data_IF_182819489753
#
_entry.id   IF_182819489753
#
_cell.length_a   1.000
_cell.length_b   1.000
_cell.length_c   1.000
_cell.angle_alpha   90.00
_cell.angle_beta   90.00
_cell.angle_gamma   90.00
#
_symmetry.space_group_name_H-M   'P 1'
#
loop_
_entity.id
_entity.type
_entity.pdbx_description
1 polymer ?
#
# COMPACT_ATOMS: atom_id res chain seq x y z
N UNK A 1 -18.54 -6.64 8.82
CA UNK A 1 -18.49 -4.67 9.18
C UNK A 1 -17.15 -4.36 9.14
N UNK A 2 -16.33 -4.66 9.09
CA UNK A 2 -14.89 -4.47 8.67
C UNK A 2 -14.62 -4.37 7.02
N UNK A 3 -14.70 -5.59 6.88
CA UNK A 3 -14.41 -6.12 5.64
C UNK A 3 -14.97 -4.91 4.36
N UNK A 4 -16.11 -4.22 4.80
CA UNK A 4 -16.78 -3.71 3.77
C UNK A 4 -16.72 -2.63 4.06
N UNK A 5 -16.02 -1.39 4.99
CA UNK A 5 -15.21 -0.49 5.48
C UNK A 5 -14.22 -0.25 4.39
N UNK A 6 -13.63 -1.42 4.24
CA UNK A 6 -12.08 -1.85 3.49
C UNK A 6 -13.08 -1.61 2.02
N UNK A 7 -13.58 -2.13 1.61
CA UNK A 7 -14.55 -2.35 0.39
C UNK A 7 -14.86 -0.89 -0.11
N UNK A 8 -15.61 -0.17 0.73
CA UNK A 8 -16.02 1.29 0.28
C UNK A 8 -15.10 2.43 0.65
N UNK A 9 -13.44 1.92 0.86
CA UNK A 9 -12.76 3.05 0.79
C UNK A 9 -11.69 2.59 -0.29
N UNK A 10 -12.01 1.03 -0.55
CA UNK A 10 -10.74 0.94 -2.31
C UNK A 10 -11.86 1.58 -3.55
N UNK A 11 -13.69 1.28 -3.19
CA UNK A 11 -14.62 1.80 -4.20
C UNK A 11 -14.22 3.40 -3.86
N UNK A 12 -14.18 4.02 -3.11
CA UNK A 12 -14.14 5.30 -3.27
C UNK A 12 -12.74 6.19 -3.60
N UNK A 13 -11.57 5.16 -3.31
CA UNK A 13 -10.44 5.42 -3.88
C UNK A 13 -10.12 5.33 -5.63
N UNK A 14 -10.86 3.89 -5.85
CA UNK A 14 -11.13 3.59 -7.37
C UNK A 14 -11.79 4.78 -8.01
N UNK A 15 -12.66 5.00 -7.56
CA UNK A 15 -13.64 6.37 -8.34
C UNK A 15 -12.69 7.46 -8.31
N UNK A 16 -11.82 8.02 -7.38
CA UNK A 16 -11.01 9.19 -7.17
C UNK A 16 -9.60 9.17 -8.22
N UNK A 17 -9.65 8.02 -8.62
CA UNK A 17 -8.13 7.14 -9.62
C UNK A 17 -8.90 7.90 -10.73
N UNK A 18 -10.12 7.38 -11.26
CA UNK A 18 -10.58 7.54 -12.16
C UNK A 18 -10.82 8.57 -12.89
N UNK A 19 -11.56 9.42 -11.58
CA UNK A 19 -11.79 10.75 -12.04
C UNK A 19 -11.44 11.88 -10.16
N UNK A 20 -10.18 12.23 -10.81
CA UNK A 20 -9.36 13.39 -10.18
C UNK A 20 -10.28 14.33 -8.96
N UNK A 21 -11.70 14.92 -9.94
CA UNK A 21 -12.05 15.61 -8.99
C UNK A 21 -13.31 14.89 -8.24
N UNK A 22 -13.30 13.70 -8.37
CA UNK A 22 -14.48 13.00 -7.92
C UNK A 22 -14.31 13.49 -6.32
N UNK A 23 -15.14 13.32 -5.52
CA UNK A 23 -15.32 13.79 -3.94
C UNK A 23 -15.75 12.87 -2.89
N UNK A 24 -15.74 12.84 -1.37
CA UNK A 24 -16.36 12.40 -0.80
C UNK A 24 -18.01 12.53 -0.67
N UNK A 25 -18.58 14.03 -1.33
CA UNK A 25 -19.16 14.61 -1.53
C UNK A 25 -20.52 13.92 -2.21
N UNK A 26 -19.69 13.95 -3.74
CA UNK A 26 -20.35 13.13 -4.85
C UNK A 26 -20.82 11.52 -4.17
N UNK A 27 -19.56 10.98 -3.67
CA UNK A 27 -19.82 9.62 -2.86
C UNK A 27 -20.60 9.57 -1.80
N UNK A 28 -20.71 10.60 -1.00
CA UNK A 28 -21.84 10.35 -0.45
C UNK A 28 -23.17 10.33 -0.85
N UNK A 29 -23.70 11.17 -2.23
CA UNK A 29 -24.73 11.54 -2.30
C UNK A 29 -24.68 10.28 -3.53
N UNK A 30 -24.28 9.42 -4.03
CA UNK A 30 -24.47 8.53 -5.04
C UNK A 30 -24.57 7.42 -3.86
N UNK A 31 -24.32 7.40 -2.75
CA UNK A 31 -24.71 6.36 -1.34
C UNK A 31 -25.77 6.53 -0.60
N UNK A 32 -26.25 7.92 -0.83
CA UNK A 32 -27.76 8.53 -0.20
C UNK A 32 -27.26 8.80 1.10
N UNK A 33 -26.14 9.39 1.88
CA UNK A 33 -25.68 9.81 3.05
C UNK A 33 -24.87 11.14 3.33
N UNK A 34 -24.98 11.18 4.32
CA UNK A 34 -24.23 12.64 4.16
C UNK A 34 -22.59 12.27 4.28
N UNK A 35 -21.80 13.62 3.81
CA UNK A 35 -20.59 13.92 3.77
C UNK A 35 -20.06 13.39 4.60
N UNK A 36 -20.19 13.81 6.19
CA UNK A 36 -19.63 13.88 7.70
C UNK A 36 -19.71 12.55 7.87
N UNK A 37 -20.87 11.67 7.67
CA UNK A 37 -21.17 10.25 7.94
C UNK A 37 -20.12 8.93 7.28
N UNK A 38 -20.25 9.75 6.22
CA UNK A 38 -19.63 8.46 4.96
C UNK A 38 -18.00 8.84 5.34
N UNK A 39 -17.75 10.28 5.65
CA UNK A 39 -16.44 10.24 6.35
C UNK A 39 -16.08 9.58 7.57
N UNK A 40 -16.74 9.75 8.08
CA UNK A 40 -16.99 8.86 9.86
C UNK A 40 -16.62 7.21 9.48
N UNK A 41 -17.67 6.92 8.62
CA UNK A 41 -17.79 5.49 8.37
C UNK A 41 -15.82 4.94 7.59
N UNK A 42 -15.61 5.76 6.51
CA UNK A 42 -14.46 5.93 5.62
C UNK A 42 -13.39 6.16 6.88
N UNK A 43 -13.30 6.70 8.13
CA UNK A 43 -11.97 6.77 8.83
C UNK A 43 -12.67 5.65 10.23
N UNK A 44 -13.84 4.96 9.98
CA UNK A 44 -13.46 4.16 11.18
C UNK A 44 -14.40 4.38 12.55
N UNK A 45 -14.50 5.71 12.51
CA UNK A 45 -15.07 6.42 13.62
C UNK A 45 -16.34 6.16 13.99
N UNK A 46 -17.71 5.87 12.71
CA UNK A 46 -18.65 5.61 12.92
C UNK A 46 -18.97 4.29 12.26
N UNK A 47 -19.26 3.08 13.49
CA UNK A 47 -19.96 1.31 12.85
C UNK A 47 -21.18 1.63 11.45
N UNK A 48 -21.34 1.03 11.04
CA UNK A 48 -22.36 1.06 9.65
C UNK A 48 -23.44 0.25 10.27
N UNK A 49 -24.74 0.76 9.68
CA UNK A 49 -25.50 -0.30 10.57
C UNK A 49 -26.17 -1.65 9.38
N UNK A 50 -26.21 -2.90 8.97
CA UNK A 50 -26.72 -3.89 8.57
C UNK A 50 -27.20 -3.32 7.46
N UNK A 51 -28.99 -2.47 8.28
CA UNK A 51 -30.05 -1.96 6.30
C UNK A 51 -28.94 -0.67 5.68
N UNK A 52 -28.23 -0.04 6.11
CA UNK A 52 -27.48 1.07 5.81
C UNK A 52 -26.47 -0.02 4.94
N UNK A 53 -25.45 -1.04 4.94
CA UNK A 53 -24.56 -1.84 4.51
C UNK A 53 -25.70 -2.64 2.86
N UNK A 54 -26.56 -2.76 3.35
CA UNK A 54 -27.32 -3.50 2.07
C UNK A 54 -27.49 -2.53 1.61
N UNK A 55 -28.22 -1.35 1.24
CA UNK A 55 -28.27 -0.92 0.66
C UNK A 55 -27.00 0.20 -0.32
N UNK A 56 -25.95 0.11 0.27
CA UNK A 56 -24.65 0.06 -0.61
C UNK A 56 -24.48 -0.71 -1.54
N UNK A 57 -24.81 -2.14 -0.85
CA UNK A 57 -23.95 -3.46 -1.81
C UNK A 57 -25.20 -3.42 -2.85
N UNK A 58 -26.49 -3.08 -3.08
CA UNK A 58 -27.29 -2.80 -3.87
C UNK A 58 -26.90 -1.45 -5.06
N UNK A 59 -26.31 -1.04 -4.43
CA UNK A 59 -25.59 0.29 -5.32
C UNK A 59 -24.57 0.23 -5.85
N UNK A 60 -23.25 -0.25 -5.48
CA UNK A 60 -22.05 -0.54 -5.52
C UNK A 60 -22.01 -2.27 -5.95
N UNK A 61 -22.56 -2.78 -5.95
CA UNK A 61 -22.64 -4.30 -6.33
C UNK A 61 -22.12 -5.12 -5.12
N UNK A 62 -22.45 -6.30 -5.03
CA UNK A 62 -21.92 -6.93 -4.01
C UNK A 62 -19.99 -6.94 -3.84
N UNK A 63 -19.28 -6.69 -3.24
CA UNK A 63 -17.76 -7.07 -2.62
C UNK A 63 -17.56 -8.48 -3.33
N UNK A 64 -16.53 -8.10 -4.55
CA UNK A 64 -15.72 -9.94 -4.66
C UNK A 64 -14.57 -10.07 -3.82
N UNK A 65 -14.98 -9.77 -2.09
CA UNK A 65 -14.45 -10.40 -1.24
C UNK A 65 -14.36 -11.68 -1.22
N UNK A 66 -13.42 -12.21 -1.66
CA UNK A 66 -12.74 -13.83 -1.12
C UNK A 66 -11.62 -13.92 -0.30
N UNK A 67 -12.22 -13.46 1.25
CA UNK A 67 -10.68 -13.14 2.15
C UNK A 67 -10.67 -14.48 2.61
N UNK A 68 -10.12 -15.32 2.18
CA UNK A 68 -9.24 -16.81 3.31
C UNK A 68 -8.92 -16.61 4.73
N UNK A 69 -10.09 -16.17 5.68
CA UNK A 69 -9.41 -15.79 6.84
C UNK A 69 -10.06 -16.80 7.85
N UNK A 70 -10.14 -18.14 7.20
CA UNK A 70 -11.53 -19.11 8.34
C UNK A 70 -10.59 -19.37 9.76
N UNK A 71 -9.21 -18.92 10.20
CA UNK A 71 -8.97 -19.02 11.56
C UNK A 71 -8.93 -18.07 12.41
N UNK A 72 -8.99 -16.49 12.28
CA UNK A 72 -8.64 -15.55 13.26
C UNK A 72 -10.03 -15.32 14.08
N UNK A 73 -9.94 -15.83 15.29
CA UNK A 73 -11.12 -15.75 16.55
C UNK A 73 -11.85 -14.23 16.09
N UNK A 74 -13.09 -14.48 16.73
CA UNK A 74 -14.45 -12.99 16.34
C UNK A 74 -13.87 -12.18 17.37
N UNK A 75 -13.27 -11.38 17.44
CA UNK A 75 -13.52 -9.76 17.39
C UNK A 75 -13.39 -9.14 16.73
N UNK A 76 -14.08 -8.06 16.73
CA UNK A 76 -14.44 -6.86 15.93
C UNK A 76 -13.26 -6.40 15.23
N UNK A 77 -12.77 -6.01 16.56
CA UNK A 77 -11.31 -5.12 16.80
C UNK A 77 -9.94 -5.51 15.53
N UNK A 78 -9.84 -7.20 16.49
CA UNK A 78 -8.82 -8.17 16.14
C UNK A 78 -8.57 -7.92 14.48
N UNK A 79 -10.30 -8.31 13.85
CA UNK A 79 -10.38 -8.73 12.65
C UNK A 79 -9.88 -7.01 11.65
N UNK A 80 -10.24 -6.36 12.60
CA UNK A 80 -9.92 -4.56 12.00
C UNK A 80 -8.26 -4.27 11.54
N UNK A 81 -7.57 -4.74 12.57
CA UNK A 81 -6.06 -4.72 12.66
C UNK A 81 -5.66 -5.68 11.64
N UNK A 82 -6.22 -6.75 11.32
CA UNK A 82 -5.72 -8.03 10.34
C UNK A 82 -5.44 -7.26 9.24
N UNK A 83 -7.39 -6.27 8.65
CA UNK A 83 -7.06 -6.08 7.35
C UNK A 83 -6.39 -4.76 7.43
N UNK A 84 -6.27 -4.16 8.11
CA UNK A 84 -5.49 -2.99 8.37
C UNK A 84 -4.48 -2.99 7.66
N UNK A 85 -3.59 -3.78 8.45
CA UNK A 85 -2.17 -4.81 8.25
C UNK A 85 -2.14 -5.39 6.86
N UNK A 86 -2.88 -5.72 6.53
CA UNK A 86 -2.75 -6.68 5.05
C UNK A 86 -3.20 -5.30 3.88
N UNK A 87 -3.55 -4.19 4.17
CA UNK A 87 -4.04 -3.14 3.26
C UNK A 87 -2.61 -2.60 3.13
N UNK A 88 -1.96 -2.02 4.32
CA UNK A 88 -0.84 -1.36 4.21
C UNK A 88 0.31 -2.45 3.28
N UNK A 89 -0.34 -3.55 4.21
CA UNK A 89 1.03 -4.45 2.91
C UNK A 89 1.00 -4.65 1.56
N UNK A 90 0.05 -4.22 1.24
CA UNK A 90 -0.91 -4.68 -0.06
C UNK A 90 -0.41 -3.87 -1.36
N UNK A 91 -0.46 -2.19 -0.73
CA UNK A 91 -0.79 -1.17 -1.15
C UNK A 91 0.70 0.02 -1.34
N UNK A 92 1.34 0.05 -2.07
CA UNK A 92 2.57 0.74 -1.97
C UNK A 92 2.58 1.60 -1.46
N UNK A 93 1.94 2.87 -1.45
CA UNK A 93 1.70 4.27 -0.66
C UNK A 93 1.84 4.28 -0.18
N UNK A 94 1.58 3.45 1.23
CA UNK A 94 1.37 3.27 2.36
C UNK A 94 3.06 3.33 3.20
N UNK A 95 3.89 2.18 2.67
CA UNK A 95 5.11 2.75 2.97
C UNK A 95 6.15 3.72 2.16
N UNK A 96 5.81 4.47 0.63
CA UNK A 96 6.20 5.81 0.80
C UNK A 96 5.79 7.32 1.73
N UNK A 97 4.02 7.01 2.01
CA UNK A 97 3.76 7.85 3.17
C UNK A 97 4.88 7.82 4.30
N UNK A 98 5.24 6.43 4.58
CA UNK A 98 5.91 6.66 6.24
C UNK A 98 7.20 6.75 5.88
N UNK A 99 7.85 6.50 4.92
CA UNK A 99 9.06 6.90 4.30
C UNK A 99 9.22 8.71 4.14
N UNK A 100 8.30 9.40 3.75
CA UNK A 100 8.34 10.79 3.31
C UNK A 100 7.95 11.30 4.84
N UNK A 101 7.36 10.81 5.71
CA UNK A 101 6.80 11.48 6.99
C UNK A 101 8.39 11.61 8.07
N UNK A 102 8.93 10.72 7.84
CA UNK A 102 10.44 10.33 8.01
C UNK A 102 11.59 11.89 7.98
N UNK A 103 11.09 12.17 6.61
CA UNK A 103 11.61 13.50 5.87
C UNK A 103 11.65 14.75 7.06
N UNK A 104 13.50 15.21 7.29
CA UNK A 104 13.47 16.97 8.08
C UNK A 104 12.71 17.64 7.10
N UNK A 105 11.74 18.19 7.34
CA UNK A 105 11.26 19.61 7.16
C UNK A 105 9.78 19.28 6.00
N UNK A 106 9.41 17.72 5.63
CA UNK A 106 8.28 17.65 4.88
C UNK A 106 6.86 18.49 5.55
N UNK A 107 5.72 18.94 4.27
CA UNK A 107 4.71 19.22 4.41
C UNK A 107 3.66 18.29 4.77
N UNK A 108 3.08 17.86 6.05
CA UNK A 108 2.30 16.78 5.99
C UNK A 108 1.13 17.10 5.78
N UNK A 109 0.97 18.01 4.84
CA UNK A 109 -0.04 18.27 4.59
C UNK A 109 -1.03 16.89 3.43
N UNK A 110 -2.29 16.26 3.85
CA UNK A 110 -2.78 15.44 2.66
C UNK A 110 -2.24 16.15 0.99
N UNK A 111 -2.54 17.44 0.97
CA UNK A 111 -2.30 17.70 -0.55
C UNK A 111 -0.66 17.87 -1.01
N UNK A 112 0.24 17.86 0.26
CA UNK A 112 1.00 17.79 -0.24
C UNK A 112 1.97 16.57 -0.49
N UNK A 113 1.57 15.83 0.29
CA UNK A 113 1.91 14.56 0.10
C UNK A 113 1.40 13.45 -1.32
N UNK A 114 0.21 14.43 -0.93
CA UNK A 114 -0.79 13.62 -2.42
C UNK A 114 0.24 14.09 -3.64
N UNK A 115 0.38 15.63 -3.63
CA UNK A 115 1.04 15.86 -5.02
C UNK A 115 2.49 15.28 -5.37
N UNK A 116 3.68 15.07 -4.12
CA UNK A 116 4.56 14.16 -4.33
C UNK A 116 5.02 12.63 -4.93
N UNK A 117 3.63 12.00 -4.54
CA UNK A 117 3.41 10.69 -4.67
C UNK A 117 2.86 10.57 -5.77
N UNK A 118 2.22 11.50 -6.64
CA UNK A 118 1.48 11.88 -7.59
C UNK A 118 -0.04 10.29 -7.54
N UNK A 119 -0.70 11.28 -6.28
CA UNK A 119 -2.16 10.17 -5.73
C UNK A 119 -2.95 10.87 -5.18
N UNK A 120 -4.07 10.45 -4.91
CA UNK A 120 -5.89 11.57 -4.47
C UNK A 120 -5.08 11.72 -3.14
N UNK A 121 -5.90 12.82 -2.93
CA UNK A 121 -5.49 13.35 -1.03
C UNK A 121 -6.67 12.42 -1.08
N UNK A 122 -7.68 12.24 -0.97
CA UNK A 122 -8.40 10.92 -0.53
C UNK A 122 -7.38 9.85 0.16
N UNK A 123 -6.61 9.37 -0.92
CA UNK A 123 -6.10 7.79 -0.72
C UNK A 123 -5.03 8.52 0.27
N UNK A 124 -4.19 9.51 0.33
CA UNK A 124 -3.21 10.01 1.76
C UNK A 124 -4.12 9.82 2.83
N UNK A 125 -5.24 10.84 2.87
CA UNK A 125 -5.72 10.89 3.85
C UNK A 125 -6.41 9.57 5.07
N UNK A 126 -6.86 7.94 3.58
CA UNK A 126 -7.06 7.22 4.37
C UNK A 126 -5.70 6.25 5.19
N UNK A 127 -4.78 6.27 3.92
CA UNK A 127 -3.67 5.57 3.96
C UNK A 127 -3.07 6.05 5.76
N UNK A 128 -2.84 7.75 6.16
CA UNK A 128 -2.46 8.44 7.46
C UNK A 128 -3.23 7.57 8.71
N UNK A 129 -4.63 7.29 8.50
CA UNK A 129 -5.83 6.90 9.18
C UNK A 129 -5.33 5.81 9.48
N UNK A 130 -5.35 4.49 8.95
CA UNK A 130 -4.81 3.41 8.50
C UNK A 130 -3.23 3.40 9.68
N UNK A 131 -2.74 3.97 9.43
CA UNK A 131 -1.04 4.03 9.94
C UNK A 131 -1.52 4.68 10.74
N UNK A 132 -1.76 5.31 11.62
CA UNK A 132 -1.87 5.86 12.79
C UNK A 132 -3.14 4.90 13.86
N UNK A 133 -4.13 4.21 13.29
CA UNK A 133 -4.46 3.16 13.67
C UNK A 133 -3.78 1.73 13.95
N UNK A 134 -2.62 1.59 13.01
CA UNK A 134 -1.72 0.25 13.22
C UNK A 134 -0.46 1.18 14.01
N UNK A 135 -0.62 2.24 15.05
CA UNK A 135 0.55 2.72 15.72
C UNK A 135 1.75 2.81 15.00
N UNK A 136 1.52 3.25 13.08
CA UNK A 136 2.79 3.16 12.64
C UNK A 136 3.27 4.88 12.44
N UNK A 137 2.64 5.47 12.60
CA UNK A 137 2.44 6.78 12.92
C UNK A 137 2.02 7.54 14.38
N UNK A 138 1.99 8.13 14.92
CA UNK A 138 1.75 8.99 15.67
C UNK A 138 1.52 10.64 15.90
N UNK A 139 0.06 11.00 15.83
CA UNK A 139 -0.20 12.57 15.38
C UNK A 139 0.43 13.41 16.46
N UNK A 140 1.36 14.14 16.15
CA UNK A 140 1.19 15.63 16.92
C UNK A 140 0.74 16.99 16.68
N UNK A 141 -0.22 17.07 17.24
CA UNK A 141 -0.94 18.71 16.21
C UNK A 141 -1.00 18.26 14.85
N UNK A 142 -0.64 19.32 14.10
CA UNK A 142 -0.69 19.41 12.66
C UNK A 142 0.47 18.06 12.15
N UNK A 143 1.18 17.69 12.57
CA UNK A 143 2.39 16.93 12.26
C UNK A 143 2.35 15.48 12.56
N UNK A 144 2.75 14.64 11.68
CA UNK A 144 2.83 12.80 12.21
C UNK A 144 4.21 12.64 12.54
N UNK A 145 4.46 11.64 13.21
CA UNK A 145 5.74 10.74 13.50
C UNK A 145 6.04 9.41 13.61
N UNK A 146 7.22 9.10 12.80
CA UNK A 146 7.25 7.60 12.75
C UNK A 146 7.18 7.12 13.95
N UNK A 147 6.33 5.70 14.22
CA UNK A 147 6.78 4.95 15.47
C UNK A 147 8.11 4.05 15.08
N UNK A 148 8.64 4.14 16.43
CA UNK A 148 10.19 3.24 16.44
C UNK A 148 9.40 1.69 16.26
N UNK A 149 10.29 1.24 15.09
CA UNK A 149 10.42 -0.54 15.49
C UNK A 149 9.73 -0.93 14.10
N UNK A 150 8.99 -0.25 12.81
CA UNK A 150 8.22 -1.04 12.15
C UNK A 150 9.47 -1.35 10.73
N UNK A 151 9.89 -2.59 11.10
CA UNK A 151 11.02 -2.79 9.57
C UNK A 151 9.76 -3.59 8.47
N UNK A 152 9.69 -3.57 7.19
CA UNK A 152 8.44 -3.97 6.88
C UNK A 152 8.24 -5.64 6.70
N UNK A 153 7.50 -5.56 7.32
CA UNK A 153 7.25 -7.54 8.01
C UNK A 153 7.19 -8.37 6.69
N UNK A 154 8.56 -8.25 6.17
CA UNK A 154 8.37 -9.76 5.21
C UNK A 154 8.55 -10.93 6.03
N UNK A 155 7.30 -11.63 5.81
CA UNK A 155 7.99 -13.21 6.18
C UNK A 155 8.22 -13.90 4.64
N UNK A 156 9.51 -14.52 4.84
CA UNK A 156 10.23 -15.48 4.22
C UNK A 156 9.06 -16.50 4.08
N UNK A 157 8.59 -16.62 2.80
CA UNK A 157 8.22 -17.94 1.98
C UNK A 157 6.17 -17.72 1.59
N UNK A 158 5.78 -16.53 2.03
CA UNK A 158 4.87 -16.82 1.76
C UNK A 158 4.50 -15.20 0.59
N UNK A 159 3.83 -15.90 -0.52
CA UNK A 159 3.47 -14.98 -1.62
C UNK A 159 1.83 -14.80 -1.35
N UNK A 160 1.71 -14.13 -0.45
CA UNK A 160 0.14 -14.10 -0.37
C UNK A 160 -0.49 -13.12 -1.40
N UNK A 161 -1.32 -12.49 -1.74
CA UNK A 161 -1.94 -12.00 -2.54
C UNK A 161 -1.92 -10.18 -2.42
N UNK A 162 -1.46 -10.11 -0.88
CA UNK A 162 -0.82 -8.68 -0.84
C UNK A 162 0.39 -8.39 -1.65
N UNK A 163 1.31 -9.21 -0.99
CA UNK A 163 2.72 -9.34 -1.44
C UNK A 163 2.25 -8.98 -3.20
N UNK A 164 2.06 -10.16 -3.68
CA UNK A 164 1.59 -9.33 -5.08
C UNK A 164 1.46 -8.75 -5.55
N UNK A 165 0.30 -8.35 -4.68
CA UNK A 165 -0.15 -6.97 -5.55
C UNK A 165 0.67 -5.78 -5.41
N UNK A 166 1.27 -5.96 -4.27
CA UNK A 166 2.44 -4.64 -3.98
C UNK A 166 3.37 -5.34 -5.29
N UNK A 167 4.08 -5.75 -5.17
CA UNK A 167 5.33 -6.18 -6.37
C UNK A 167 4.83 -5.86 -7.24
N UNK A 168 3.71 -6.20 -8.17
CA UNK A 168 3.20 -5.71 -9.16
C UNK A 168 2.99 -3.85 -9.64
N UNK A 169 2.59 -3.30 -8.07
CA UNK A 169 2.74 -1.89 -8.36
C UNK A 169 4.04 -1.31 -8.62
N UNK A 170 5.07 -1.92 -7.62
CA UNK A 170 6.47 -1.24 -7.56
C UNK A 170 7.02 -1.69 -8.98
N UNK A 171 6.37 -2.63 -9.90
CA UNK A 171 7.15 -2.77 -11.05
C UNK A 171 6.39 -2.10 -12.17
N UNK A 172 4.78 -1.72 -11.93
CA UNK A 172 4.26 -0.44 -12.48
C UNK A 172 4.84 0.55 -12.61
N UNK A 173 5.57 0.92 -11.28
CA UNK A 173 6.52 2.25 -11.15
C UNK A 173 7.14 2.31 -11.45
N UNK A 174 7.76 0.97 -11.74
CA UNK A 174 9.75 0.85 -11.96
C UNK A 174 9.02 0.98 -13.67
N UNK A 175 8.23 0.52 -14.21
CA UNK A 175 8.17 0.73 -15.69
C UNK A 175 7.64 2.43 -15.68
N UNK A 176 6.48 2.95 -15.41
CA UNK A 176 6.75 4.16 -15.30
C UNK A 176 7.96 5.17 -15.18
N UNK A 177 8.68 4.79 -14.33
CA UNK A 177 9.93 5.48 -14.40
C UNK A 177 10.92 5.64 -15.85
N UNK A 178 10.89 4.35 -16.43
CA UNK A 178 11.46 4.36 -17.38
C UNK A 178 11.24 5.78 -19.05
N UNK A 179 10.06 5.82 -18.66
CA UNK A 179 9.38 6.93 -19.34
C UNK A 179 9.73 8.32 -18.86
N UNK A 180 9.30 8.24 -17.29
CA UNK A 180 9.42 10.11 -17.11
C UNK A 180 10.06 10.54 -16.21
N UNK A 181 10.99 9.59 -15.62
CA UNK A 181 12.19 9.57 -14.37
C UNK A 181 13.60 10.21 -15.55
N UNK A 182 14.37 10.91 -14.94
CA UNK A 182 15.56 11.46 -15.33
C UNK A 182 17.00 10.36 -15.83
N UNK A 183 17.63 10.10 -16.22
CA UNK A 183 18.74 9.34 -16.65
C UNK A 183 19.28 9.71 -15.38
N UNK A 184 20.23 10.31 -14.69
CA UNK A 184 20.51 10.79 -13.70
C UNK A 184 19.98 10.32 -11.93
N UNK A 185 18.67 10.13 -11.93
CA UNK A 185 17.21 9.84 -10.62
C UNK A 185 17.46 8.56 -11.28
N UNK A 186 17.62 7.63 -12.15
CA UNK A 186 17.35 5.92 -12.28
C UNK A 186 18.56 4.95 -12.41
N UNK A 187 18.41 3.89 -11.90
CA UNK A 187 19.10 3.17 -12.74
C UNK A 187 18.28 2.00 -12.90
N UNK A 188 17.91 1.59 -13.74
CA UNK A 188 17.09 0.17 -14.44
C UNK A 188 17.99 -0.30 -15.47
N UNK A 189 18.79 -1.47 -14.85
CA UNK A 189 19.33 -2.12 -15.93
C UNK A 189 18.63 -3.60 -15.27
N UNK A 190 19.74 -4.49 -16.34
CA UNK A 190 18.86 -5.87 -16.42
C UNK A 190 19.91 -6.75 -17.34
N UNK A 191 20.47 -8.10 -16.58
CA UNK A 191 20.94 -8.85 -16.92
C UNK A 191 20.09 -10.28 -17.42
N UNK A 192 20.78 -10.88 -18.64
CA UNK A 192 19.65 -12.49 -18.81
C UNK A 192 20.91 -13.31 -18.98
N UNK A 193 20.67 -14.57 -18.08
CA UNK A 193 21.54 -15.42 -18.42
C UNK A 193 20.67 -16.67 -18.60
N UNK A 194 21.87 -18.04 -18.70
CA UNK A 194 21.25 -19.44 -17.74
C UNK A 194 21.65 -19.59 -16.71
N UNK A 195 20.40 -20.07 -15.92
CA UNK A 195 21.45 -20.69 -14.48
C UNK A 195 21.32 -22.33 -14.03
N UNK A 196 21.98 -22.23 -13.06
CA UNK A 196 22.06 -23.60 -12.28
C UNK A 196 21.00 -23.48 -11.39
N UNK A 197 19.42 -23.77 -10.82
CA UNK A 197 18.55 -23.64 -10.23
C UNK A 197 19.20 -24.20 -8.41
N UNK A 198 20.37 -25.03 -8.51
CA UNK A 198 20.42 -25.47 -7.01
C UNK A 198 21.44 -24.16 -6.75
N UNK A 199 21.97 -22.70 -7.36
CA UNK A 199 22.39 -22.09 -6.76
C UNK A 199 21.32 -20.92 -6.08
N UNK A 200 19.94 -20.54 -6.71
CA UNK A 200 19.10 -20.21 -6.06
C UNK A 200 19.17 -19.57 -4.89
N UNK A 201 18.90 -20.86 -3.73
CA UNK A 201 19.05 -20.37 -2.04
C UNK A 201 20.31 -19.40 -2.13
N UNK A 202 21.20 -19.47 -2.72
CA UNK A 202 22.40 -18.45 -2.56
C UNK A 202 22.69 -17.25 -3.32
N UNK A 203 21.99 -17.23 -4.44
CA UNK A 203 21.48 -16.24 -4.98
C UNK A 203 20.46 -15.02 -3.92
N UNK A 204 19.58 -15.91 -3.50
CA UNK A 204 18.51 -14.98 -2.56
C UNK A 204 19.08 -14.56 -1.42
N UNK A 205 19.73 -15.19 -0.89
CA UNK A 205 20.59 -14.86 0.39
C UNK A 205 21.54 -13.68 -0.38
N UNK A 206 22.48 -13.43 -1.21
CA UNK A 206 23.26 -12.59 -1.71
C UNK A 206 22.26 -11.32 -2.19
N UNK A 207 20.91 -11.17 -2.87
CA UNK A 207 20.17 -10.69 -3.17
C UNK A 207 19.99 -9.62 -1.94
N UNK A 208 18.99 -10.51 -1.24
CA UNK A 208 19.10 -9.79 0.56
C UNK A 208 19.86 -8.95 1.26
N UNK A 209 21.38 -9.75 1.09
CA UNK A 209 22.15 -8.78 1.84
C UNK A 209 22.59 -7.50 1.13
N UNK A 210 22.46 -7.44 -0.21
CA UNK A 210 23.15 -6.47 -0.87
C UNK A 210 21.57 -5.18 -0.82
N UNK A 211 20.63 -5.55 -0.60
CA UNK A 211 19.34 -4.93 -0.06
C UNK A 211 19.51 -3.93 0.97
N UNK A 212 19.77 -5.01 2.03
CA UNK A 212 20.19 -4.10 3.05
C UNK A 212 20.95 -3.21 3.38
N UNK A 213 22.09 -3.79 2.54
CA UNK A 213 23.77 -2.94 2.51
C UNK A 213 23.27 -1.72 1.71
N UNK A 214 22.74 -1.44 0.37
CA UNK A 214 22.33 -0.32 -0.02
C UNK A 214 20.73 0.53 0.87
N UNK A 215 20.39 -0.04 1.59
CA UNK A 215 19.42 0.38 2.24
C UNK A 215 20.39 1.01 3.65
N UNK A 216 21.42 0.59 3.61
CA UNK A 216 21.97 1.53 5.15
C UNK A 216 22.98 2.51 4.56
N UNK A 217 23.29 2.13 3.40
CA UNK A 217 24.06 3.02 2.17
C UNK A 217 23.37 4.30 1.73
N UNK A 218 22.03 4.34 1.29
CA UNK A 218 21.26 5.29 0.96
C UNK A 218 20.30 6.38 2.61
N UNK A 219 20.25 5.68 3.36
CA UNK A 219 19.52 5.61 4.84
C UNK A 219 20.61 7.06 5.16
N UNK A 220 21.96 6.74 5.01
CA UNK A 220 23.16 7.00 6.06
C UNK A 220 23.11 8.81 5.31
N UNK A 221 23.21 9.62 6.19
CA UNK A 221 22.82 11.33 5.79
C UNK A 221 21.65 11.65 5.77
N UNK A 222 21.39 12.93 5.22
CA UNK A 222 20.02 13.63 4.18
C UNK A 222 19.07 13.43 4.07
N UNK A 223 18.60 12.40 4.12
CA UNK A 223 17.24 11.99 3.55
C UNK A 223 16.27 12.95 3.37
N UNK A 224 15.97 12.85 1.79
CA UNK A 224 15.20 14.13 0.95
C UNK A 224 14.36 13.92 -0.35
N UNK A 225 14.40 12.49 -0.14
CA UNK A 225 12.86 11.53 -1.23
C UNK A 225 12.89 10.64 -0.80
N UNK A 226 11.91 9.99 -1.10
CA UNK A 226 11.65 8.70 -1.40
C UNK A 226 12.45 7.65 -2.70
N UNK A 227 12.82 6.38 -2.41
CA UNK A 227 13.30 5.86 -3.64
C UNK A 227 13.05 4.56 -3.29
N UNK A 228 12.83 3.60 -4.31
CA UNK A 228 12.00 2.21 -4.63
C UNK A 228 13.20 1.45 -5.00
N UNK A 229 14.35 0.51 -4.42
CA UNK A 229 14.76 -0.28 -4.82
C UNK A 229 14.13 -1.33 -5.15
N UNK A 230 14.03 -1.72 -6.66
CA UNK A 230 13.01 -2.77 -6.75
C UNK A 230 14.34 -4.20 -7.48
N UNK A 231 14.33 -5.28 -7.04
CA UNK A 231 15.19 -6.83 -7.51
C UNK A 231 14.49 -7.62 -8.45
N UNK A 232 14.25 -8.18 -9.44
CA UNK A 232 13.73 -8.83 -9.90
C UNK A 232 14.22 -10.38 -10.43
N UNK A 233 14.22 -11.20 -10.01
CA UNK A 233 14.89 -12.58 -10.24
C UNK A 233 13.96 -13.73 -10.16
N UNK A 234 13.53 -13.85 -11.84
CA UNK A 234 12.81 -14.89 -12.13
C UNK A 234 12.73 -15.79 -13.40
N UNK A 235 12.26 -16.83 -13.90
CA UNK A 235 12.28 -17.76 -15.15
C UNK A 235 12.34 -16.77 -15.77
N UNK A 236 12.98 -16.94 -17.10
CA UNK A 236 12.63 -16.18 -18.49
C UNK A 236 11.97 -17.31 -19.28
N UNK A 237 12.66 -18.79 -18.92
CA UNK A 237 12.28 -19.78 -20.11
C UNK A 237 11.38 -20.45 -19.12
N UNK A 238 10.36 -21.80 -19.98
CA UNK A 238 9.97 -22.55 -19.35
C UNK A 238 10.70 -23.75 -19.21
N UNK A 239 10.59 -24.72 -18.42
CA UNK A 239 11.34 -26.07 -18.09
C UNK A 239 11.00 -26.88 -18.98
N UNK A 240 12.22 -27.11 -19.31
CA UNK A 240 11.78 -28.38 -20.14
C UNK A 240 11.36 -29.83 -19.89
N UNK A 241 10.50 -30.06 -20.02
CA UNK A 241 9.64 -31.42 -20.36
C UNK A 241 10.20 -32.52 -20.06
N UNK A 242 10.78 -33.44 -19.18
CA UNK A 242 11.15 -34.35 -19.48
C UNK A 242 10.37 -35.05 -20.72
N UNK A 243 11.19 -35.95 -21.85
CA UNK A 243 10.52 -36.75 -22.48
C UNK A 243 10.98 -38.04 -22.26
#
# INVERSE_FOLDING_TARGET
MTEYRIWLQNEYTNRCKRNSRYSIRAFASFLEIDSSSLSQILSGKRKISQKTLDRFTEKLGKPEIEIEFSQVPKTSEYQMIALDAFTVMSDWYHTAILELIGIPGIDHKPSSIALQLGINQAEVKIALDRLERLELITKKGKTYHRSSGFHTNYSEDITSSAHKKFQSQLIEKALEAIYNCKAEDKDITSITMAIDKNNLPLARKKIKAFRREMAELLENGKQTQVYNLGIQLFPLSKERKKK
#
